data_IF_514737154962
#
_entry.id   IF_514737154962
#
_cell.length_a   1.000
_cell.length_b   1.000
_cell.length_c   1.000
_cell.angle_alpha   90.00
_cell.angle_beta   90.00
_cell.angle_gamma   90.00
#
_symmetry.space_group_name_H-M   'P 1'
#
loop_
_entity.id
_entity.type
_entity.pdbx_description
1 polymer ?
#
# COMPACT_ATOMS: atom_id res chain seq x y z
N UNK A 1 7.83 -17.50 18.82
CA UNK A 1 8.50 -16.97 17.71
C UNK A 1 8.03 -15.41 18.09
N UNK A 2 9.39 -14.77 18.00
CA UNK A 2 9.21 -12.70 17.33
C UNK A 2 8.23 -12.61 15.98
N UNK A 3 6.85 -12.39 16.27
CA UNK A 3 5.90 -11.90 15.49
C UNK A 3 6.24 -10.53 14.65
N UNK A 4 6.64 -10.10 13.73
CA UNK A 4 6.41 -8.52 13.64
C UNK A 4 5.14 -8.12 13.86
N UNK A 5 5.03 -6.97 13.77
CA UNK A 5 3.85 -6.44 14.00
C UNK A 5 3.22 -6.13 12.75
N UNK A 6 3.87 -6.05 11.69
CA UNK A 6 3.74 -6.01 10.14
C UNK A 6 4.71 -6.27 9.17
N UNK A 7 4.33 -6.28 7.91
CA UNK A 7 5.86 -6.06 6.98
C UNK A 7 5.25 -4.38 6.19
N UNK A 8 6.22 -3.94 5.61
CA UNK A 8 6.64 -2.59 5.21
C UNK A 8 6.73 -2.69 3.81
N UNK A 9 6.29 -2.87 2.41
CA UNK A 9 7.00 -3.47 1.28
C UNK A 9 7.12 -1.96 0.72
N UNK A 10 8.43 -1.40 0.53
CA UNK A 10 8.69 0.01 0.19
C UNK A 10 9.45 -0.42 -1.42
N UNK A 11 8.45 0.25 -2.47
CA UNK A 11 9.03 -0.18 -3.94
C UNK A 11 9.01 0.66 -4.78
N UNK A 12 9.68 1.04 -5.78
CA UNK A 12 10.00 1.68 -7.21
C UNK A 12 9.59 1.25 -8.39
N UNK A 13 9.13 1.37 -9.05
CA UNK A 13 8.44 0.73 -10.46
C UNK A 13 8.63 1.84 -11.24
N UNK A 14 9.15 1.18 -12.41
CA UNK A 14 9.62 1.93 -13.65
C UNK A 14 8.90 1.44 -15.20
N UNK A 15 9.00 2.55 -15.72
CA UNK A 15 9.06 1.82 -17.30
C UNK A 15 7.21 1.61 -17.42
N UNK A 16 6.14 2.23 -16.43
CA UNK A 16 4.98 2.04 -16.75
C UNK A 16 4.33 3.29 -17.54
N UNK A 17 3.13 2.54 -18.65
CA UNK A 17 2.92 3.87 -19.52
C UNK A 17 2.17 4.90 -18.56
N UNK A 18 2.95 6.08 -19.12
CA UNK A 18 2.76 7.17 -18.45
C UNK A 18 1.16 7.45 -17.77
N UNK A 19 0.30 7.50 -18.78
CA UNK A 19 -1.36 7.83 -19.00
C UNK A 19 -2.14 7.61 -17.45
N UNK A 20 -1.47 5.83 -17.37
CA UNK A 20 -1.94 5.42 -15.99
C UNK A 20 -1.45 6.63 -14.37
N UNK A 21 -0.17 7.29 -14.92
CA UNK A 21 -0.07 7.73 -13.60
C UNK A 21 -0.35 9.07 -13.54
N UNK A 22 -0.79 9.56 -14.89
CA UNK A 22 -1.21 11.03 -14.66
C UNK A 22 -2.21 12.18 -13.95
N UNK A 23 -3.34 10.96 -13.67
CA UNK A 23 -4.79 10.94 -13.40
C UNK A 23 -4.60 9.67 -12.01
N UNK A 24 -5.12 10.84 -10.78
CA UNK A 24 -5.62 10.39 -9.82
C UNK A 24 -6.61 9.38 -10.02
N UNK A 25 -7.09 9.48 -10.55
CA UNK A 25 -8.76 8.45 -10.76
C UNK A 25 -8.06 7.53 -11.16
N UNK A 26 -6.89 7.02 -11.93
CA UNK A 26 -6.53 5.74 -12.85
C UNK A 26 -5.88 5.16 -11.53
N UNK A 27 -5.02 5.21 -10.41
CA UNK A 27 -4.32 5.16 -9.59
C UNK A 27 -5.19 4.95 -7.87
N UNK A 28 -5.98 5.87 -8.39
CA UNK A 28 -7.38 5.75 -6.94
C UNK A 28 -7.88 4.33 -7.36
N UNK A 29 -8.74 3.50 -8.35
CA UNK A 29 -8.93 2.60 -8.86
C UNK A 29 -8.26 1.03 -8.60
N UNK A 30 -7.25 1.55 -8.98
CA UNK A 30 -6.20 0.72 -8.52
C UNK A 30 -5.75 0.31 -7.11
N UNK A 31 -5.64 1.11 -6.60
CA UNK A 31 -5.25 1.36 -5.23
C UNK A 31 -6.56 0.61 -4.22
N UNK A 32 -7.29 1.26 -4.86
CA UNK A 32 -8.72 0.67 -4.05
C UNK A 32 -9.24 -1.05 -4.27
N UNK A 33 -8.32 -0.70 -5.27
CA UNK A 33 -8.88 -2.86 -5.87
C UNK A 33 -8.12 -3.07 -5.00
N UNK A 34 -6.64 -3.18 -5.18
CA UNK A 34 -5.61 -3.58 -3.92
C UNK A 34 -6.16 -4.29 -3.01
N UNK A 35 -6.71 -3.23 -1.98
CA UNK A 35 -7.20 -3.22 -0.60
C UNK A 35 -8.29 -4.32 -0.42
N UNK A 36 -9.04 -4.52 -1.49
CA UNK A 36 -10.43 -5.70 -1.48
C UNK A 36 -9.98 -6.88 -1.52
N UNK A 37 -8.91 -7.07 -2.60
CA UNK A 37 -8.29 -7.98 -3.52
C UNK A 37 -7.10 -8.76 -2.32
N UNK A 38 -6.80 -7.93 -1.18
CA UNK A 38 -5.42 -8.31 0.39
C UNK A 38 -6.52 -8.23 1.27
N UNK A 39 -7.85 -8.43 1.28
CA UNK A 39 -8.64 -8.39 2.65
C UNK A 39 -8.06 -7.48 3.68
N UNK A 40 -8.38 -6.23 3.18
CA UNK A 40 -7.54 -5.36 3.50
C UNK A 40 -8.41 -4.49 4.39
N UNK A 41 -8.80 -3.39 5.87
CA UNK A 41 -9.47 -3.06 5.96
C UNK A 41 -9.29 -1.13 5.99
N UNK A 42 -9.73 -0.73 4.89
CA UNK A 42 -9.50 1.01 4.80
C UNK A 42 -10.35 1.65 5.87
N UNK A 43 -10.24 2.73 6.78
CA UNK A 43 -10.34 3.50 7.40
C UNK A 43 -11.09 4.97 6.69
N UNK A 44 -9.66 5.08 5.67
CA UNK A 44 -10.16 6.64 4.81
C UNK A 44 -9.17 6.80 4.08
N UNK A 45 -8.94 7.80 2.86
CA UNK A 45 -8.22 7.72 1.97
C UNK A 45 -8.32 9.02 1.60
N UNK A 46 -7.44 9.93 1.04
CA UNK A 46 -6.76 10.82 0.42
C UNK A 46 -6.11 10.77 -0.78
N UNK A 47 -6.63 11.49 -1.69
CA UNK A 47 -5.55 11.85 -3.17
C UNK A 47 -5.17 13.00 -3.92
N UNK A 48 -4.04 13.29 -3.83
CA UNK A 48 -4.18 14.63 -4.60
C UNK A 48 -3.67 14.72 -6.15
N UNK A 49 -4.12 15.46 -6.78
CA UNK A 49 -3.56 15.79 -8.48
C UNK A 49 -2.99 16.67 -8.61
N UNK A 50 -1.38 16.52 -9.02
CA UNK A 50 -0.72 17.81 -9.56
C UNK A 50 -1.24 17.92 -10.78
N UNK A 51 -0.57 19.31 -10.98
CA UNK A 51 -0.58 20.10 -12.39
C UNK A 51 0.49 20.52 -13.04
N UNK A 52 0.98 19.99 -13.90
CA UNK A 52 -0.11 19.39 -15.01
C UNK A 52 -0.33 18.21 -15.03
N UNK A 53 0.45 17.24 -14.49
CA UNK A 53 0.13 16.02 -14.18
C UNK A 53 0.56 15.47 -12.83
N UNK A 54 0.57 14.19 -12.83
CA UNK A 54 1.41 13.42 -11.43
C UNK A 54 0.22 13.31 -10.49
N UNK A 55 0.37 12.55 -9.24
CA UNK A 55 -0.69 12.05 -8.33
C UNK A 55 0.22 11.86 -6.81
N UNK A 56 -0.63 11.76 -5.99
CA UNK A 56 -0.24 11.43 -4.82
C UNK A 56 -1.51 11.01 -3.95
N UNK A 57 -1.44 9.63 -3.24
CA UNK A 57 -2.07 9.07 -2.31
C UNK A 57 -2.01 8.56 -1.33
N UNK A 58 -2.61 8.46 -0.23
CA UNK A 58 -2.57 7.48 0.78
C UNK A 58 -3.73 7.46 1.35
N UNK A 59 -3.76 6.21 1.71
CA UNK A 59 -4.87 4.72 2.03
C UNK A 59 -4.98 4.67 3.89
N UNK A 60 -5.38 5.28 4.64
CA UNK A 60 -5.10 4.76 5.65
C UNK A 60 -5.90 3.28 6.31
N UNK A 61 -4.63 2.44 6.74
CA UNK A 61 -5.76 1.22 6.72
C UNK A 61 -5.85 1.24 8.56
N UNK A 62 -6.65 0.04 8.66
CA UNK A 62 -6.89 -0.24 10.20
C UNK A 62 -6.21 0.09 11.18
N UNK A 63 -4.76 -0.54 10.66
CA UNK A 63 -3.95 -0.19 11.95
C UNK A 63 -2.10 -0.28 11.03
N UNK A 64 -2.27 0.37 9.68
CA UNK A 64 -0.70 0.58 8.75
C UNK A 64 -1.63 1.77 7.31
N UNK A 65 -0.79 1.57 6.28
CA UNK A 65 -1.61 2.32 5.11
C UNK A 65 -0.93 2.08 4.05
N UNK A 66 -1.26 2.69 2.94
CA UNK A 66 -0.81 2.44 1.45
C UNK A 66 -0.55 4.01 1.01
N UNK A 67 0.45 4.22 0.78
CA UNK A 67 0.50 5.80 -0.06
C UNK A 67 1.58 5.31 -1.15
N UNK A 68 1.29 6.50 -2.59
CA UNK A 68 1.98 6.63 -3.77
C UNK A 68 2.40 7.79 -4.25
N UNK A 69 3.61 7.95 -5.09
CA UNK A 69 3.77 9.36 -5.19
C UNK A 69 4.36 8.84 -7.50
N UNK A 70 3.29 9.49 -8.17
CA UNK A 70 3.93 8.95 -9.21
C UNK A 70 4.45 10.52 -9.85
N UNK A 71 5.51 9.91 -10.64
CA UNK A 71 6.13 10.68 -11.84
C UNK A 71 5.98 10.36 -13.24
N UNK A 72 5.25 11.18 -14.01
CA UNK A 72 4.87 9.95 -15.19
C UNK A 72 5.96 10.60 -16.03
N UNK A 73 6.66 11.14 -16.26
CA UNK A 73 7.51 12.37 -17.10
C UNK A 73 8.54 10.99 -17.39
N UNK A 74 8.94 10.37 -15.78
CA UNK A 74 9.61 9.17 -15.76
C UNK A 74 9.33 7.50 -15.73
N UNK A 75 7.65 7.85 -16.30
CA UNK A 75 7.08 6.09 -16.73
C UNK A 75 7.29 5.85 -14.79
N UNK A 76 7.53 6.17 -13.80
CA UNK A 76 7.66 5.90 -12.51
C UNK A 76 6.60 6.23 -11.29
N UNK A 77 6.42 5.30 -10.35
CA UNK A 77 5.81 5.42 -9.25
C UNK A 77 6.61 5.08 -7.94
N UNK A 78 6.27 5.99 -6.88
CA UNK A 78 7.00 5.03 -5.50
C UNK A 78 5.76 4.63 -4.61
N UNK A 79 5.76 3.32 -3.98
CA UNK A 79 5.10 3.25 -3.32
C UNK A 79 5.22 2.51 -2.08
N UNK A 80 4.91 3.01 -1.16
CA UNK A 80 4.23 2.03 0.24
C UNK A 80 3.58 1.54 0.98
N UNK A 81 3.66 0.19 0.98
CA UNK A 81 2.70 -0.54 1.08
C UNK A 81 2.72 -1.40 2.83
N UNK A 82 2.38 -0.27 3.38
CA UNK A 82 2.46 -1.21 4.76
C UNK A 82 1.52 -2.15 5.58
N UNK A 83 1.05 -3.29 5.70
CA UNK A 83 0.12 -4.31 6.70
C UNK A 83 0.56 -4.27 7.99
N UNK A 84 -0.60 -4.78 9.04
CA UNK A 84 -0.21 -5.41 10.05
C UNK A 84 -0.55 -6.87 10.36
N UNK A 85 -0.36 -7.75 10.77
CA UNK A 85 -0.88 -9.06 10.75
C UNK A 85 -0.19 -9.77 9.65
N UNK A 86 -1.02 -10.34 9.10
CA UNK A 86 -0.42 -11.39 7.99
C UNK A 86 0.41 -10.58 7.25
N UNK A 87 1.10 -11.52 6.60
CA UNK A 87 2.37 -10.68 5.49
C UNK A 87 1.55 -11.10 4.46
N UNK A 88 0.92 -12.08 3.96
CA UNK A 88 0.39 -12.96 2.88
C UNK A 88 -0.61 -11.42 1.97
N UNK A 89 -1.00 -11.05 3.02
CA UNK A 89 -1.97 -9.77 3.11
C UNK A 89 -1.30 -8.65 1.49
N UNK A 90 -0.22 -7.93 2.29
CA UNK A 90 0.83 -7.37 1.89
C UNK A 90 0.98 -7.75 0.60
N UNK A 91 1.67 -9.25 0.41
CA UNK A 91 2.06 -9.58 -1.11
C UNK A 91 1.18 -9.66 -2.25
N UNK A 92 -0.38 -10.25 -1.25
CA UNK A 92 -1.45 -10.05 -2.73
C UNK A 92 -1.89 -8.72 -3.14
N UNK A 93 -1.90 -8.06 -2.10
CA UNK A 93 -2.14 -6.28 -2.62
C UNK A 93 -1.03 -5.70 -3.68
N UNK A 94 0.34 -5.81 -2.81
CA UNK A 94 1.16 -5.56 -3.78
C UNK A 94 1.65 -6.16 -5.27
N UNK A 95 1.04 -7.51 -4.74
CA UNK A 95 0.86 -7.71 -6.56
C UNK A 95 -0.07 -7.48 -7.74
N UNK A 96 -1.29 -7.78 -7.16
CA UNK A 96 -2.36 -7.11 -8.06
C UNK A 96 -1.94 -5.39 -8.32
N UNK A 97 -1.21 -4.17 -7.58
CA UNK A 97 -0.47 -3.47 -7.73
C UNK A 97 0.50 -2.88 -8.88
N UNK A 98 0.88 -3.75 -8.86
CA UNK A 98 2.40 -4.58 -9.73
C UNK A 98 1.82 -4.99 -11.36
N UNK A 99 0.95 -6.05 -10.97
CA UNK A 99 0.57 -6.48 -11.74
C UNK A 99 -1.04 -5.29 -12.97
N UNK A 100 -1.58 -4.53 -12.17
CA UNK A 100 -2.20 -3.29 -13.27
C UNK A 100 -1.38 -2.38 -13.52
N UNK A 101 -0.28 -1.91 -13.03
CA UNK A 101 0.97 -1.16 -13.64
C UNK A 101 1.60 -1.62 -14.16
N UNK A 102 1.55 -2.74 -14.65
CA UNK A 102 2.64 -3.59 -15.72
C UNK A 102 4.03 -3.17 -15.68
N UNK A 103 4.66 -2.61 -14.69
CA UNK A 103 6.03 -1.97 -14.62
C UNK A 103 7.38 -2.97 -15.55
N UNK A 104 8.32 -1.98 -16.67
CA UNK A 104 9.11 -3.02 -16.95
C UNK A 104 10.33 -3.58 -15.47
N UNK A 105 10.48 -2.81 -14.46
CA UNK A 105 11.04 -2.62 -13.87
C UNK A 105 10.40 -2.59 -12.38
N UNK A 106 11.18 -3.30 -11.22
CA UNK A 106 10.25 -3.18 -10.36
C UNK A 106 11.95 -2.98 -9.11
N UNK A 107 12.15 -2.12 -8.58
CA UNK A 107 12.78 -2.49 -7.17
C UNK A 107 11.97 -2.44 -5.74
N UNK A 108 12.37 -3.19 -4.98
CA UNK A 108 11.17 -3.15 -3.87
C UNK A 108 12.40 -4.06 -2.34
N UNK A 109 12.12 -3.24 -1.36
CA UNK A 109 12.66 -3.94 -0.21
C UNK A 109 11.52 -4.18 1.05
N UNK A 110 11.78 -5.06 1.26
CA UNK A 110 10.04 -5.68 2.79
C UNK A 110 10.92 -5.78 3.68
N UNK A 111 10.63 -4.71 4.97
CA UNK A 111 11.15 -5.00 5.91
C UNK A 111 9.82 -4.96 7.01
N UNK A 112 10.24 -6.10 8.13
CA UNK A 112 9.67 -6.12 9.37
C UNK A 112 9.42 -5.04 10.10
N UNK A 113 8.15 -4.44 10.32
CA UNK A 113 8.11 -3.45 11.63
C UNK A 113 7.60 -3.97 12.97
N UNK A 114 8.11 -3.70 14.27
CA UNK A 114 7.85 -3.77 15.46
C UNK A 114 8.63 -5.46 15.52
N UNK A 115 9.85 -6.19 15.37
CA UNK A 115 9.99 -7.03 15.16
C UNK A 115 10.84 -7.64 17.01
N UNK A 116 11.00 -6.56 17.50
CA UNK A 116 11.38 -6.29 19.00
C UNK A 116 9.90 -6.67 20.14
N UNK A 117 8.63 -6.21 19.42
CA UNK A 117 7.65 -6.43 20.38
C UNK A 117 7.48 -7.90 20.86
N UNK A 118 6.97 -8.01 21.95
CA UNK A 118 6.27 -9.26 22.84
C UNK A 118 4.81 -9.18 22.45
N UNK A 119 4.40 -10.00 22.12
CA UNK A 119 2.95 -9.69 22.11
C UNK A 119 2.54 -10.42 23.27
N UNK A 120 3.24 -10.82 24.14
CA UNK A 120 2.27 -10.55 25.54
C UNK A 120 2.16 -9.21 26.52
N UNK A 121 1.98 -8.20 25.35
CA UNK A 121 2.01 -6.90 26.12
C UNK A 121 0.89 -5.91 25.50
N UNK A 122 0.18 -6.99 24.26
CA UNK A 122 -0.99 -6.43 23.14
C UNK A 122 -2.43 -6.62 24.23
N UNK A 123 -2.87 -5.36 24.27
CA UNK A 123 -4.48 -4.70 24.99
C UNK A 123 -5.03 -6.07 24.48
N UNK A 124 -5.71 -7.29 24.93
CA UNK A 124 -6.70 -8.25 24.35
C UNK A 124 -7.59 -6.94 23.22
N UNK A 125 -7.96 -7.44 22.22
CA UNK A 125 -9.10 -6.74 21.61
C UNK A 125 -10.14 -6.78 22.59
N UNK A 126 -10.67 -5.68 22.93
CA UNK A 126 -11.75 -5.24 23.34
C UNK A 126 -12.53 -5.68 22.54
N UNK A 127 -13.81 -6.68 23.05
CA UNK A 127 -14.74 -7.25 22.54
C UNK A 127 -16.12 -6.06 22.07
N UNK A 128 -15.66 -5.86 20.66
CA UNK A 128 -16.88 -4.81 20.40
C UNK A 128 -18.04 -5.52 20.03
N UNK A 129 -18.63 -5.28 21.25
CA UNK A 129 -19.94 -5.21 21.24
C UNK A 129 -20.70 -4.33 19.81
N UNK A 130 -21.05 -4.94 19.02
CA UNK A 130 -22.04 -4.35 17.78
C UNK A 130 -23.24 -4.26 18.13
N UNK A 131 -23.89 -3.07 19.03
CA UNK A 131 -24.95 -2.86 19.09
C UNK A 131 -25.72 -2.02 17.76
#
# INVERSE_FOLDING_TARGET
>A
MKVAVGIHILADMYGIEPELLERKENLMEIIERSIRVGNLTKISSDYYQFEPVGASGIVLLAESHISFHTWPEYGMIALDLFTCGDPEKADIAFQYIKEKLNPKEVQFVKHERGSKVSLSNAPQPAATQFV
#
